data_IF_505552610232
#
_entry.id   IF_505552610232
#
_cell.length_a   1.000
_cell.length_b   1.000
_cell.length_c   1.000
_cell.angle_alpha   90.00
_cell.angle_beta   90.00
_cell.angle_gamma   90.00
#
_symmetry.space_group_name_H-M   'P 1'
#
loop_
_entity.id
_entity.type
_entity.pdbx_description
1 polymer ?
#
# COMPACT_ATOMS: atom_id res chain seq x y z
N UNK A 1 9.65 -2.41 -5.87
CA UNK A 1 8.91 -3.01 -6.71
C UNK A 1 7.84 -3.89 -6.84
N UNK A 2 6.57 -3.54 -7.01
CA UNK A 2 5.56 -4.65 -6.90
C UNK A 2 4.40 -4.34 -8.57
N UNK A 3 3.76 -5.05 -8.58
CA UNK A 3 3.12 -5.58 -9.90
C UNK A 3 1.68 -4.50 -9.60
N UNK A 4 1.26 -3.36 -8.73
CA UNK A 4 0.30 -2.82 -9.06
C UNK A 4 1.41 -1.37 -8.22
N UNK A 5 0.85 -0.24 -8.94
CA UNK A 5 1.17 1.25 -8.71
C UNK A 5 0.74 1.43 -6.80
N UNK A 6 0.22 1.08 -6.47
CA UNK A 6 -0.44 0.92 -4.80
C UNK A 6 0.63 0.15 -3.80
N UNK A 7 0.89 -1.19 -4.82
CA UNK A 7 1.85 -1.98 -4.18
C UNK A 7 3.24 -1.51 -3.61
N UNK A 8 3.75 -0.96 -5.08
CA UNK A 8 5.21 -0.30 -5.26
C UNK A 8 5.46 0.96 -4.16
N UNK A 9 4.31 1.34 -4.40
CA UNK A 9 4.10 3.25 -3.86
C UNK A 9 4.55 2.74 -1.91
N UNK A 10 3.61 1.83 -1.45
CA UNK A 10 3.52 1.95 -0.26
C UNK A 10 5.06 1.20 0.42
N UNK A 11 5.52 0.25 -0.28
CA UNK A 11 6.87 -0.66 -0.12
C UNK A 11 7.93 0.82 -0.29
N UNK A 12 7.90 1.62 -1.40
CA UNK A 12 8.51 2.38 -1.52
C UNK A 12 8.97 3.49 -0.57
N UNK A 13 7.68 4.00 0.41
CA UNK A 13 7.38 4.57 1.16
C UNK A 13 8.15 4.49 2.96
N UNK A 14 8.27 2.94 2.72
CA UNK A 14 8.75 1.84 3.88
C UNK A 14 10.10 1.55 4.01
N UNK A 15 10.71 1.79 2.42
CA UNK A 15 12.02 1.89 2.49
C UNK A 15 12.72 2.88 2.97
N UNK A 16 12.00 4.43 2.61
CA UNK A 16 12.81 5.43 3.38
C UNK A 16 12.97 6.05 4.69
N UNK A 17 12.28 5.29 5.52
CA UNK A 17 12.49 5.63 7.32
C UNK A 17 11.34 4.58 7.50
N UNK A 18 11.55 4.20 9.03
CA UNK A 18 11.44 2.82 9.21
C UNK A 18 10.53 3.09 10.51
N UNK A 19 10.15 4.45 10.31
CA UNK A 19 8.75 4.44 11.15
C UNK A 19 7.52 4.69 10.37
N UNK A 20 7.86 5.06 8.92
CA UNK A 20 6.42 5.21 8.01
C UNK A 20 6.59 3.44 7.71
N UNK A 21 5.20 3.75 7.97
CA UNK A 21 4.57 2.17 7.66
C UNK A 21 3.98 2.02 6.20
N UNK A 22 3.73 3.01 5.35
CA UNK A 22 3.24 3.35 4.23
C UNK A 22 2.97 4.72 3.84
N UNK A 23 1.57 4.65 3.13
CA UNK A 23 0.72 5.70 2.72
C UNK A 23 0.02 6.41 4.01
N UNK A 24 0.26 6.98 4.99
CA UNK A 24 -0.54 7.01 6.36
C UNK A 24 -0.90 8.54 6.03
N UNK A 25 -2.30 8.54 6.52
CA UNK A 25 -3.48 10.68 6.73
C UNK A 25 -3.01 10.65 8.19
N UNK A 26 -2.25 9.81 8.95
CA UNK A 26 -2.41 10.71 10.19
C UNK A 26 -0.76 10.75 10.87
N UNK A 27 0.13 11.14 9.82
CA UNK A 27 1.59 11.53 9.98
C UNK A 27 1.71 13.13 9.88
N UNK A 28 0.82 13.56 9.29
CA UNK A 28 0.96 15.39 8.91
C UNK A 28 -0.61 15.94 8.89
N UNK A 29 -0.92 16.71 9.08
CA UNK A 29 -1.83 17.24 9.12
C UNK A 29 -2.16 17.68 7.52
N UNK A 30 -3.59 18.08 7.06
CA UNK A 30 -4.10 18.80 5.77
C UNK A 30 -3.30 20.35 6.19
N UNK A 31 -2.65 20.62 4.92
CA UNK A 31 -2.23 21.83 4.58
C UNK A 31 -1.79 22.16 3.50
N UNK A 32 -2.77 23.45 3.09
CA UNK A 32 -2.87 23.41 1.77
C UNK A 32 -1.33 24.07 0.92
N UNK A 33 -0.97 24.86 1.70
CA UNK A 33 0.38 25.56 1.40
C UNK A 33 1.57 24.70 1.59
N UNK A 34 1.61 23.68 2.12
CA UNK A 34 2.23 22.33 1.75
C UNK A 34 2.36 21.40 0.45
N UNK A 35 0.44 21.37 0.16
CA UNK A 35 0.09 20.73 -0.94
C UNK A 35 0.53 21.93 -2.46
N UNK A 36 0.44 23.27 -2.30
CA UNK A 36 1.21 24.01 -3.05
C UNK A 36 2.67 24.01 -3.29
N UNK A 37 3.35 24.17 -2.24
CA UNK A 37 4.79 24.15 -2.01
C UNK A 37 5.42 22.69 -1.70
N UNK A 38 6.12 22.32 -2.57
CA UNK A 38 6.11 21.21 -2.49
C UNK A 38 7.56 20.81 -1.25
N UNK A 39 6.98 19.57 -0.21
CA UNK A 39 7.74 19.33 0.54
C UNK A 39 8.57 18.34 1.12
N UNK A 40 9.33 17.65 1.58
CA UNK A 40 9.78 16.08 1.96
C UNK A 40 8.51 15.35 2.90
N UNK A 41 7.64 15.87 3.70
CA UNK A 41 6.54 15.47 3.82
C UNK A 41 5.21 15.28 3.11
N UNK A 42 5.12 15.97 2.02
CA UNK A 42 4.27 16.09 1.06
C UNK A 42 3.19 15.59 0.98
N UNK A 43 3.66 14.34 0.75
CA UNK A 43 2.92 12.97 0.46
C UNK A 43 1.70 12.29 1.41
N UNK A 44 2.86 12.75 2.56
CA UNK A 44 1.50 13.14 4.23
C UNK A 44 0.76 13.14 4.70
N UNK A 45 0.76 14.82 3.96
CA UNK A 45 0.03 15.96 3.67
C UNK A 45 -1.17 15.38 2.55
N UNK A 46 -0.83 14.95 1.60
CA UNK A 46 -1.91 14.49 0.49
C UNK A 46 -2.74 13.02 0.97
N UNK A 47 -2.15 12.57 1.84
CA UNK A 47 -2.94 11.39 2.27
C UNK A 47 -3.95 11.67 3.84
N UNK A 48 -3.59 12.90 4.46
CA UNK A 48 -4.39 13.65 5.14
C UNK A 48 -5.83 14.31 4.46
N UNK A 49 -5.40 14.66 3.35
CA UNK A 49 -6.14 15.87 2.57
C UNK A 49 -6.71 14.73 1.90
N UNK A 50 -6.57 14.01 0.95
CA UNK A 50 -7.54 12.37 0.88
C UNK A 50 -8.67 12.11 2.29
N UNK A 51 -8.02 11.98 2.99
CA UNK A 51 -8.34 11.33 4.52
C UNK A 51 -10.09 12.47 4.65
N UNK A 52 -9.73 13.79 4.85
CA UNK A 52 -9.99 14.90 4.86
C UNK A 52 -11.20 14.44 3.85
N UNK A 53 -11.62 13.67 2.64
CA UNK A 53 -12.37 13.98 1.59
C UNK A 53 -12.25 15.05 0.51
N UNK A 54 -11.15 15.85 0.41
CA UNK A 54 -10.58 16.31 -1.02
C UNK A 54 -10.89 15.62 -1.97
N UNK A 55 -11.31 16.48 -2.47
CA UNK A 55 -11.30 15.25 -4.48
C UNK A 55 -9.98 15.53 -4.85
N UNK A 56 -10.13 14.61 -5.70
CA UNK A 56 -8.47 14.40 -6.54
C UNK A 56 -8.29 15.84 -7.22
N UNK A 57 -9.28 16.44 -7.92
CA UNK A 57 -9.30 17.62 -8.76
C UNK A 57 -8.82 18.39 -7.96
N UNK A 58 -9.59 18.71 -7.08
CA UNK A 58 -8.78 19.80 -6.04
C UNK A 58 -6.91 19.56 -5.49
N UNK A 59 -6.84 18.36 -5.25
CA UNK A 59 -5.56 18.28 -4.63
C UNK A 59 -4.49 18.30 -6.06
N UNK A 60 -4.98 17.56 -7.13
CA UNK A 60 -4.15 17.96 -8.93
C UNK A 60 -4.21 19.70 -8.45
N UNK A 61 -4.97 20.56 -8.42
CA UNK A 61 -4.88 22.13 -8.95
C UNK A 61 -4.06 22.33 -8.24
N UNK A 62 -3.60 21.93 -7.01
CA UNK A 62 -2.69 22.57 -5.92
C UNK A 62 -1.32 21.67 -5.97
N UNK A 63 -1.33 20.35 -6.47
CA UNK A 63 -0.03 19.65 -6.24
C UNK A 63 0.53 19.95 -7.74
N UNK A 64 -0.23 20.19 -8.60
CA UNK A 64 0.12 19.10 -10.25
C UNK A 64 0.49 17.59 -10.43
N UNK A 65 0.20 16.97 -9.52
CA UNK A 65 0.27 15.93 -9.85
C UNK A 65 -1.23 15.10 -10.67
N UNK A 66 -0.90 14.25 -11.35
CA UNK A 66 -2.01 13.23 -12.04
C UNK A 66 -2.73 12.70 -11.39
N UNK A 67 -3.78 12.76 -12.02
CA UNK A 67 -5.15 12.50 -11.42
C UNK A 67 -4.76 11.22 -11.53
N UNK A 68 -4.70 10.46 -11.91
CA UNK A 68 -4.36 8.91 -12.14
C UNK A 68 -3.39 8.53 -11.23
N UNK A 69 -2.41 9.00 -10.31
CA UNK A 69 -1.38 8.69 -9.47
C UNK A 69 -2.78 8.91 -8.26
N UNK A 70 -3.23 10.29 -7.94
CA UNK A 70 -4.02 10.68 -6.94
C UNK A 70 -4.77 9.35 -6.71
N UNK A 71 -5.72 9.21 -7.61
CA UNK A 71 -6.74 7.93 -7.33
C UNK A 71 -6.29 6.83 -6.90
N UNK A 72 -5.28 6.52 -6.99
CA UNK A 72 -4.26 5.21 -6.83
C UNK A 72 -4.15 5.50 -5.45
N UNK A 73 -3.90 6.75 -4.94
CA UNK A 73 -3.72 7.05 -3.49
C UNK A 73 -4.48 7.03 -2.88
N UNK A 74 -6.40 7.59 -3.33
CA UNK A 74 -7.45 7.72 -3.13
C UNK A 74 -7.95 6.01 -2.43
N UNK A 75 -7.35 5.30 -3.91
CA UNK A 75 -7.87 3.89 -3.26
C UNK A 75 -7.00 3.42 -2.12
N UNK A 76 -5.88 3.40 -1.99
CA UNK A 76 -5.41 2.99 -0.67
C UNK A 76 -6.20 3.88 0.63
N UNK A 77 -6.43 5.25 0.55
CA UNK A 77 -7.26 5.73 1.94
C UNK A 77 -8.55 4.99 2.16
N UNK A 78 -9.40 4.72 0.55
CA UNK A 78 -10.52 4.25 1.15
C UNK A 78 -10.68 2.73 1.51
N UNK A 79 -9.51 2.02 1.03
CA UNK A 79 -9.13 0.58 1.29
C UNK A 79 -8.91 0.28 3.14
N UNK A 80 -7.79 1.40 3.53
CA UNK A 80 -7.71 1.88 4.92
C UNK A 80 -8.79 2.48 5.71
N UNK A 81 -9.62 3.12 5.01
CA UNK A 81 -10.99 3.34 6.03
C UNK A 81 -11.88 2.42 6.09
N UNK A 82 -11.96 1.72 5.37
CA UNK A 82 -12.54 0.17 5.04
C UNK A 82 -12.08 -0.61 6.37
N UNK A 83 -11.07 -1.22 6.74
CA UNK A 83 -10.53 -1.62 7.64
C UNK A 83 -10.77 -0.72 8.76
N UNK A 84 -10.69 0.62 9.16
CA UNK A 84 -10.71 1.05 10.38
C UNK A 84 -12.24 1.39 10.36
N UNK A 85 -13.31 1.05 9.96
CA UNK A 85 -14.48 0.90 10.17
C UNK A 85 -15.29 -0.80 10.30
N UNK A 86 -14.15 -1.33 10.01
CA UNK A 86 -14.11 -2.63 11.03
C UNK A 86 -14.82 -2.68 12.31
N UNK A 87 -16.06 -2.79 13.06
CA UNK A 87 -16.36 -2.72 14.00
C UNK A 87 -16.01 -4.25 14.67
N UNK A 88 -15.85 -4.12 16.33
CA UNK A 88 -15.25 -4.88 17.14
C UNK A 88 -16.38 -6.54 16.59
N UNK A 89 -17.15 -6.58 16.13
CA UNK A 89 -18.12 -8.03 15.69
C UNK A 89 -17.77 -7.94 14.21
N UNK A 90 -17.39 -7.47 13.02
CA UNK A 90 -16.93 -7.72 11.44
C UNK A 90 -15.25 -8.06 11.67
N UNK A 91 -15.40 -9.30 11.46
CA UNK A 91 -14.02 -10.04 11.29
C UNK A 91 -13.54 -9.71 10.16
N UNK A 92 -11.74 -10.06 10.56
CA UNK A 92 -10.44 -9.17 9.69
C UNK A 92 -11.05 -10.23 8.18
N UNK A 93 -11.90 -10.26 7.18
CA UNK A 93 -11.80 -11.82 6.45
C UNK A 93 -10.61 -12.03 5.29
N UNK A 94 -10.52 -13.34 4.77
CA UNK A 94 -9.21 -13.69 4.18
C UNK A 94 -8.99 -13.03 3.20
N UNK A 95 -10.02 -12.65 2.37
CA UNK A 95 -10.08 -11.70 1.26
C UNK A 95 -9.96 -10.15 1.59
N UNK A 96 -10.23 -9.69 2.82
CA UNK A 96 -9.45 -8.23 3.15
C UNK A 96 -8.31 -8.24 3.57
N UNK A 97 -8.20 -9.81 3.65
CA UNK A 97 -6.52 -9.42 4.43
C UNK A 97 -5.67 -9.23 2.80
N UNK A 98 -6.04 -9.97 1.94
CA UNK A 98 -5.52 -10.60 0.82
C UNK A 98 -5.46 -9.44 0.17
N UNK A 99 -6.99 -8.03 0.12
CA UNK A 99 -6.61 -6.83 -0.52
C UNK A 99 -6.04 -5.80 -0.24
N UNK A 100 -5.96 -6.21 0.61
CA UNK A 100 -4.77 -5.21 1.63
C UNK A 100 -3.43 -5.30 1.53
N UNK A 101 -2.92 -6.77 1.42
CA UNK A 101 -1.50 -7.55 1.05
C UNK A 101 -1.37 -6.68 -0.47
N UNK A 102 -2.46 -6.79 -1.23
CA UNK A 102 -2.47 -6.71 -3.08
C UNK A 102 -2.20 -5.13 -3.25
N UNK A 103 -2.66 -4.21 -2.42
CA UNK A 103 -2.33 -3.29 -2.24
C UNK A 103 -1.15 -2.23 -1.72
N UNK A 104 -0.32 -3.12 -1.00
CA UNK A 104 0.89 -3.13 -0.41
C UNK A 104 0.96 -2.72 1.04
N UNK A 105 -0.38 -2.79 1.92
CA UNK A 105 -0.31 -2.95 3.24
C UNK A 105 0.37 -3.14 3.93
N UNK A 106 1.38 -3.05 4.53
CA UNK A 106 2.09 -3.76 6.32
C UNK A 106 0.94 -4.55 6.83
N UNK A 107 1.55 -5.54 7.30
CA UNK A 107 1.19 -6.35 8.62
C UNK A 107 0.48 -5.17 9.68
N UNK A 108 1.53 -3.94 9.53
CA UNK A 108 1.92 -3.21 11.27
C UNK A 108 0.74 -2.00 10.41
N UNK A 109 0.51 -1.59 9.19
CA UNK A 109 -0.45 -0.85 8.86
C UNK A 109 -2.33 -1.32 9.22
N UNK A 110 -2.14 -2.70 8.88
CA UNK A 110 -3.29 -3.43 8.72
C UNK A 110 -3.97 -3.24 10.44
N UNK A 111 -3.28 -4.18 11.45
CA UNK A 111 -3.21 -4.04 12.81
C UNK A 111 -3.36 -2.45 13.55
N UNK A 112 -2.53 -1.46 13.04
CA UNK A 112 -3.28 0.19 13.98
C UNK A 112 -4.44 0.13 13.12
N UNK A 113 -4.91 0.16 12.05
CA UNK A 113 -6.34 0.32 11.40
C UNK A 113 -7.57 -1.08 11.88
N UNK A 114 -7.12 -1.72 12.75
CA UNK A 114 -8.32 -3.12 12.72
C UNK A 114 -7.70 -3.04 14.51
N UNK A 115 -7.32 -2.19 14.98
CA UNK A 115 -6.85 -1.96 16.44
C UNK A 115 -6.32 -3.31 17.18
N UNK A 116 -5.57 -4.06 16.42
CA UNK A 116 -4.61 -5.29 17.04
C UNK A 116 -3.50 -5.09 16.69
N UNK A 117 -2.55 -6.27 16.82
CA UNK A 117 -1.01 -6.21 16.91
C UNK A 117 -0.72 -6.62 15.87
N UNK A 118 0.54 -6.66 15.25
CA UNK A 118 1.44 -6.32 14.28
C UNK A 118 1.72 -8.34 13.83
N UNK A 119 1.79 -9.00 15.33
CA UNK A 119 2.03 -10.69 15.51
C UNK A 119 0.58 -11.32 15.11
N UNK A 120 -0.17 -10.37 15.75
CA UNK A 120 -1.77 -11.17 15.42
C UNK A 120 -2.03 -11.18 13.90
N UNK A 121 -2.18 -10.06 13.56
CA UNK A 121 -2.66 -9.91 11.82
C UNK A 121 -1.76 -10.81 11.17
N UNK A 122 0.11 -10.81 11.48
CA UNK A 122 0.81 -12.20 10.61
C UNK A 122 0.88 -13.14 11.28
N UNK A 123 0.06 -13.42 12.27
CA UNK A 123 -0.44 -15.03 12.29
C UNK A 123 -1.48 -15.75 11.46
N UNK A 124 -2.73 -14.47 11.79
CA UNK A 124 -3.99 -14.61 11.21
C UNK A 124 -3.70 -14.62 9.44
N UNK A 125 -2.21 -14.14 8.63
CA UNK A 125 -2.11 -13.95 7.47
C UNK A 125 -1.50 -15.40 7.22
N UNK A 126 -0.53 -15.97 8.10
CA UNK A 126 -0.13 -17.16 7.74
C UNK A 126 -1.33 -18.17 7.81
N UNK A 127 -2.08 -18.42 8.74
CA UNK A 127 -2.79 -19.38 9.34
C UNK A 127 -4.18 -19.23 7.91
N UNK A 128 -4.41 -18.29 7.37
CA UNK A 128 -5.34 -18.31 6.04
C UNK A 128 -4.18 -18.27 4.57
N UNK A 129 -3.05 -18.79 4.79
CA UNK A 129 -2.33 -19.10 3.86
C UNK A 129 -1.83 -18.00 3.03
N UNK A 130 -1.80 -16.56 3.07
CA UNK A 130 -2.62 -15.90 2.60
C UNK A 130 -0.08 -14.96 2.63
N UNK A 131 0.09 -15.55 1.79
CA UNK A 131 1.68 -15.41 1.29
C UNK A 131 2.36 -14.52 -0.18
N UNK A 132 2.89 -13.78 0.16
CA UNK A 132 3.73 -13.00 -1.20
C UNK A 132 4.03 -13.94 -2.20
N UNK A 133 4.22 -14.13 -3.39
CA UNK A 133 5.09 -14.64 -4.39
C UNK A 133 6.11 -14.04 -4.75
N UNK A 134 7.25 -15.20 -5.35
CA UNK A 134 8.61 -15.19 -5.89
C UNK A 134 8.43 -14.60 -7.56
N UNK A 135 8.89 -13.36 -7.70
CA UNK A 135 8.93 -13.41 -9.61
C UNK A 135 10.25 -12.89 -9.63
N UNK A 136 10.37 -13.11 -10.47
CA UNK A 136 12.23 -12.73 -11.34
C UNK A 136 11.69 -11.10 -12.49
N UNK A 137 12.77 -10.44 -12.40
CA UNK A 137 12.97 -9.42 -13.23
C UNK A 137 13.78 -10.00 -14.53
N UNK A 138 12.85 -10.32 -15.54
CA UNK A 138 13.74 -10.93 -16.68
C UNK A 138 14.22 -10.44 -18.11
N UNK A 139 13.36 -8.97 -17.87
CA UNK A 139 13.32 -7.86 -19.05
C UNK A 139 12.60 -7.63 -20.36
N UNK A 140 11.99 -9.44 -20.39
CA UNK A 140 11.25 -9.05 -21.52
C UNK A 140 9.80 -9.97 -20.88
N UNK A 141 9.15 -9.62 -19.88
CA UNK A 141 8.00 -9.93 -19.41
C UNK A 141 7.74 -11.21 -19.49
N UNK A 142 8.62 -12.15 -18.95
CA UNK A 142 8.42 -13.27 -19.33
C UNK A 142 8.28 -14.22 -20.50
N UNK A 143 8.73 -13.63 -21.65
CA UNK A 143 8.86 -13.84 -22.93
C UNK A 143 9.81 -14.73 -23.55
N UNK A 144 10.73 -15.17 -22.81
CA UNK A 144 11.95 -15.87 -22.15
C UNK A 144 12.22 -16.40 -20.90
N UNK A 145 13.14 -17.16 -20.65
CA UNK A 145 13.37 -18.52 -19.60
C UNK A 145 14.68 -17.17 -19.11
N UNK A 146 14.55 -16.26 -17.69
CA UNK A 146 15.46 -16.09 -16.97
C UNK A 146 16.89 -16.70 -16.63
N UNK A 147 17.84 -16.58 -17.10
CA UNK A 147 18.98 -17.07 -16.30
C UNK A 147 19.63 -16.94 -15.44
N UNK A 148 19.03 -15.89 -14.96
CA UNK A 148 19.68 -14.67 -13.37
C UNK A 148 18.32 -14.86 -12.35
N UNK A 149 18.84 -14.84 -10.94
CA UNK A 149 18.05 -14.47 -10.04
C UNK A 149 17.91 -13.66 -9.68
N UNK A 150 17.44 -12.02 -10.25
CA UNK A 150 17.29 -11.05 -9.64
C UNK A 150 15.18 -11.08 -9.70
N UNK A 151 15.01 -10.80 -8.68
CA UNK A 151 13.96 -11.29 -7.81
C UNK A 151 13.51 -9.95 -6.93
N UNK A 152 12.15 -10.46 -6.95
CA UNK A 152 11.09 -9.31 -5.90
C UNK A 152 9.87 -9.67 -5.50
N UNK A 153 9.20 -9.60 -4.47
CA UNK A 153 7.96 -10.45 -3.53
C UNK A 153 7.07 -9.65 -4.39
N UNK A 154 6.16 -10.23 -4.75
CA UNK A 154 4.80 -9.61 -4.61
C UNK A 154 3.66 -10.29 -3.91
N UNK A 155 2.24 -9.95 -3.77
CA UNK A 155 0.88 -10.25 -3.66
C UNK A 155 -0.15 -10.66 -4.75
N UNK A 156 0.73 -9.95 -5.66
CA UNK A 156 -0.26 -10.20 -6.77
C UNK A 156 -0.12 -10.93 -7.54
N UNK A 157 0.07 -12.22 -7.73
CA UNK A 157 0.48 -13.87 -8.12
C UNK A 157 -0.15 -14.71 -7.99
N UNK A 158 -0.20 -15.75 -8.10
CA UNK A 158 -0.73 -17.14 -8.45
C UNK A 158 0.65 -18.27 -8.45
N UNK A 159 1.78 -18.19 -8.62
CA UNK A 159 2.84 -19.15 -8.89
C UNK A 159 4.13 -18.66 -8.21
N UNK A 160 5.31 -19.13 -7.94
CA UNK A 160 6.38 -18.55 -7.69
C UNK A 160 6.93 -18.91 -9.26
N UNK A 161 8.44 -17.99 -9.42
CA UNK A 161 9.00 -18.26 -10.64
C UNK A 161 10.22 -19.24 -10.27
N UNK A 162 10.77 -19.36 -8.96
CA UNK A 162 11.51 -20.54 -8.62
C UNK A 162 11.19 -21.75 -8.14
N UNK A 163 11.83 -22.99 -8.40
CA UNK A 163 11.05 -24.11 -7.35
C UNK A 163 11.87 -24.51 -6.06
N UNK A 164 11.57 -24.35 -5.22
CA UNK A 164 12.17 -24.57 -3.62
C UNK A 164 11.71 -26.04 -2.65
#
# INVERSE_FOLDING_TARGET
IGRSFEEAFQKALRMVDENVMGFCPYIEPVNEEALEKPTDKRMFVIAAAIKAGYATEKIHQLTKIDQWFLEKMRHIIQYQTRLENLNQQAKLTAEMLLGAKQLGFSDKQVAVAVKSTELAIRKQRKEKKIFPFVKQIDTVAAEWPANTNYLYMTYNGSSHDLTF
#
